data_IF_575057037523
#
_entry.id   IF_575057037523
#
_cell.length_a   1.000
_cell.length_b   1.000
_cell.length_c   1.000
_cell.angle_alpha   90.00
_cell.angle_beta   90.00
_cell.angle_gamma   90.00
#
_symmetry.space_group_name_H-M   'P 1'
#
loop_
_entity.id
_entity.type
_entity.pdbx_description
1 polymer ?
#
# COMPACT_ATOMS: atom_id res chain seq x y z
N UNK A 1 23.99 72.86 -62.74
CA UNK A 1 24.93 71.37 -62.50
C UNK A 1 25.28 71.47 -61.20
N UNK A 2 25.18 69.83 -60.56
CA UNK A 2 25.49 69.08 -58.88
C UNK A 2 23.69 69.23 -58.31
N UNK A 3 23.02 68.12 -58.91
CA UNK A 3 22.72 66.49 -58.73
C UNK A 3 22.46 66.59 -56.79
N UNK A 4 21.19 66.14 -56.60
CA UNK A 4 20.43 65.26 -55.61
C UNK A 4 21.15 64.84 -54.65
N UNK A 5 20.50 64.71 -53.71
CA UNK A 5 20.41 63.62 -52.69
C UNK A 5 18.90 63.86 -52.00
N UNK A 6 17.93 63.11 -51.29
CA UNK A 6 17.12 63.04 -50.89
C UNK A 6 17.12 62.25 -49.63
N UNK A 7 16.67 62.37 -48.63
CA UNK A 7 16.69 61.36 -47.32
C UNK A 7 15.29 61.69 -46.53
N UNK A 8 14.30 60.63 -47.17
CA UNK A 8 13.02 60.42 -46.09
C UNK A 8 13.24 60.02 -45.21
N UNK A 9 12.81 59.98 -44.05
CA UNK A 9 12.88 59.55 -42.51
C UNK A 9 11.64 59.06 -42.54
N UNK A 10 11.75 57.22 -42.68
CA UNK A 10 10.37 56.57 -42.24
C UNK A 10 10.73 56.46 -40.46
N UNK A 11 9.47 57.02 -40.04
CA UNK A 11 9.18 57.03 -38.08
C UNK A 11 8.82 55.14 -38.12
N UNK A 12 9.79 54.26 -38.05
CA UNK A 12 9.52 52.89 -37.47
C UNK A 12 9.53 53.04 -36.54
N UNK A 13 7.48 52.56 -35.83
CA UNK A 13 7.28 52.50 -34.85
C UNK A 13 7.88 51.31 -33.91
N UNK A 14 8.83 51.31 -32.55
CA UNK A 14 8.94 50.62 -31.65
C UNK A 14 8.27 49.42 -31.05
N UNK A 15 7.80 48.85 -31.02
CA UNK A 15 6.49 48.26 -31.03
C UNK A 15 7.40 47.10 -29.79
N UNK A 16 7.44 47.89 -28.70
CA UNK A 16 7.60 46.94 -27.60
C UNK A 16 7.16 46.11 -27.12
N UNK A 17 7.57 45.20 -27.51
CA UNK A 17 6.70 43.52 -26.90
C UNK A 17 7.15 43.30 -25.67
N UNK A 18 6.25 43.58 -24.65
CA UNK A 18 6.16 43.46 -23.49
C UNK A 18 6.56 41.53 -23.42
N UNK A 19 7.48 40.84 -23.81
CA UNK A 19 7.10 39.29 -23.57
C UNK A 19 6.92 39.20 -22.12
N UNK A 20 5.35 38.92 -22.10
CA UNK A 20 4.69 38.52 -20.87
C UNK A 20 4.88 37.11 -21.01
N UNK A 21 6.43 37.27 -19.98
CA UNK A 21 6.95 35.08 -19.51
C UNK A 21 5.91 35.07 -18.97
N UNK A 22 5.48 33.72 -18.97
CA UNK A 22 4.43 32.94 -18.83
C UNK A 22 4.87 32.50 -17.46
N UNK A 23 4.24 32.43 -15.94
CA UNK A 23 4.40 32.33 -14.74
C UNK A 23 3.96 31.38 -14.04
N UNK A 24 4.39 30.45 -13.97
CA UNK A 24 4.30 29.72 -12.20
C UNK A 24 4.81 30.59 -10.95
N UNK A 25 4.00 30.18 -10.02
CA UNK A 25 3.89 30.93 -8.71
C UNK A 25 4.00 29.93 -7.67
N UNK A 26 4.31 29.80 -6.56
CA UNK A 26 4.05 28.93 -5.52
C UNK A 26 3.59 30.06 -4.53
N UNK A 27 2.15 29.68 -3.89
CA UNK A 27 0.94 30.29 -3.29
C UNK A 27 1.27 30.35 -1.92
N UNK A 28 2.75 30.07 -1.45
CA UNK A 28 3.34 29.84 0.21
C UNK A 28 2.58 29.15 0.88
N UNK A 29 1.45 27.97 0.21
CA UNK A 29 0.73 27.36 1.01
C UNK A 29 1.86 25.81 1.70
N UNK A 30 3.04 25.96 1.66
CA UNK A 30 3.54 24.95 1.48
C UNK A 30 4.76 25.09 2.77
N UNK A 31 5.03 24.22 3.99
CA UNK A 31 5.92 24.09 4.49
C UNK A 31 6.87 23.11 5.24
N UNK A 32 7.90 23.12 4.09
CA UNK A 32 9.03 21.81 4.03
C UNK A 32 10.14 21.72 5.40
N UNK A 33 9.48 22.21 6.46
CA UNK A 33 10.26 21.80 7.94
C UNK A 33 10.30 20.42 7.81
N UNK A 34 11.49 19.52 8.39
CA UNK A 34 11.71 18.22 8.73
C UNK A 34 10.14 17.62 9.45
N UNK A 35 9.58 18.08 10.34
CA UNK A 35 9.03 17.56 10.58
C UNK A 35 7.13 17.78 10.07
N UNK A 36 7.16 17.96 9.17
CA UNK A 36 5.50 18.48 8.22
C UNK A 36 5.56 17.30 7.15
N UNK A 37 5.88 15.81 7.05
CA UNK A 37 6.19 15.07 6.07
C UNK A 37 5.09 14.68 6.06
N UNK A 38 4.58 14.28 4.64
CA UNK A 38 3.18 13.80 4.23
C UNK A 38 3.75 11.68 5.36
N UNK A 39 3.07 11.45 6.27
CA UNK A 39 2.67 10.30 6.58
C UNK A 39 2.88 8.76 6.00
N UNK A 40 3.99 8.36 5.58
CA UNK A 40 4.03 6.69 5.00
C UNK A 40 3.62 5.87 6.09
N UNK A 41 2.42 5.39 6.38
CA UNK A 41 1.91 4.40 7.35
C UNK A 41 1.66 3.30 7.25
N UNK A 42 2.42 2.12 7.30
CA UNK A 42 2.52 1.19 7.37
C UNK A 42 1.70 -0.17 8.77
N UNK A 43 2.06 1.13 9.79
CA UNK A 43 1.82 0.77 10.97
C UNK A 43 2.50 -0.55 12.03
N UNK A 44 2.13 -1.71 12.14
CA UNK A 44 3.21 -2.59 12.80
C UNK A 44 3.71 -3.56 11.72
N UNK A 45 5.32 -3.90 11.49
CA UNK A 45 5.85 -4.28 10.57
C UNK A 45 6.07 -5.52 11.26
N UNK A 46 5.98 -6.46 10.97
CA UNK A 46 6.77 -7.79 11.65
C UNK A 46 7.71 -8.18 10.78
N UNK A 47 8.71 -8.49 11.30
CA UNK A 47 9.77 -9.59 10.73
C UNK A 47 9.76 -10.92 11.04
N UNK A 48 10.06 -12.41 10.68
CA UNK A 48 10.52 -13.09 11.23
C UNK A 48 11.33 -13.93 10.42
N UNK A 49 11.93 -15.07 10.55
CA UNK A 49 13.05 -15.73 10.30
C UNK A 49 13.11 -15.09 8.57
N UNK A 50 14.46 -15.21 8.40
CA UNK A 50 14.67 -15.05 6.63
C UNK A 50 14.05 -16.70 5.81
N UNK A 51 14.06 -17.97 6.92
CA UNK A 51 13.33 -19.24 6.45
C UNK A 51 12.11 -19.01 6.03
N UNK A 52 10.76 -18.51 6.97
CA UNK A 52 9.67 -18.40 6.47
C UNK A 52 9.71 -17.32 5.93
N UNK A 53 10.12 -15.99 5.87
CA UNK A 53 10.03 -14.62 5.19
C UNK A 53 11.22 -14.69 4.41
N UNK A 54 11.18 -15.23 3.25
CA UNK A 54 12.94 -14.94 2.60
C UNK A 54 13.40 -13.94 2.45
N UNK A 55 14.52 -13.15 2.29
CA UNK A 55 15.30 -12.26 1.91
C UNK A 55 14.19 -11.84 0.20
N UNK A 56 14.28 -10.81 -0.15
CA UNK A 56 13.19 -10.14 -1.65
C UNK A 56 11.84 -10.48 -1.03
N UNK A 57 11.52 -10.45 -0.02
CA UNK A 57 9.69 -10.95 0.34
C UNK A 57 9.21 -9.62 0.07
N UNK A 58 8.17 -8.93 0.04
CA UNK A 58 7.24 -7.87 0.02
C UNK A 58 6.19 -8.22 1.57
N UNK A 59 6.93 -7.19 2.36
CA UNK A 59 6.07 -6.92 3.79
C UNK A 59 4.92 -6.69 3.58
N UNK A 60 4.87 -5.06 3.09
CA UNK A 60 3.79 -4.54 2.96
C UNK A 60 3.72 -3.41 2.37
N UNK A 61 2.21 -3.01 2.04
CA UNK A 61 2.26 -1.63 0.81
C UNK A 61 1.12 -1.04 1.05
N UNK A 62 1.55 0.15 1.02
CA UNK A 62 0.34 1.41 1.08
C UNK A 62 0.24 2.19 0.22
N UNK A 63 -1.35 3.25 0.07
CA UNK A 63 -1.20 4.26 -1.06
C UNK A 63 -1.59 5.49 -0.23
N UNK A 64 -0.43 6.17 -0.55
CA UNK A 64 -0.26 7.33 0.13
C UNK A 64 -0.44 8.94 -0.63
N UNK A 65 -1.80 9.37 -0.31
CA UNK A 65 -2.06 10.69 -0.61
C UNK A 65 -1.71 11.56 -0.46
N UNK A 66 -1.07 13.11 -1.45
CA UNK A 66 -0.30 14.18 -0.74
C UNK A 66 -1.87 15.14 0.19
N UNK A 67 -2.97 14.33 0.11
CA UNK A 67 -4.11 14.73 0.94
C UNK A 67 -3.49 14.27 2.19
N UNK A 68 -2.97 13.20 2.67
CA UNK A 68 -2.24 13.43 4.20
C UNK A 68 -1.33 13.93 4.77
N UNK A 69 -1.09 15.82 3.86
CA UNK A 69 -0.42 16.82 4.66
C UNK A 69 -1.50 17.46 5.35
N UNK A 70 -1.40 17.60 6.44
CA UNK A 70 -2.18 18.34 7.57
C UNK A 70 -1.30 19.54 7.75
N UNK A 71 -0.35 19.68 7.41
CA UNK A 71 0.67 21.43 8.10
C UNK A 71 0.03 21.94 7.22
N UNK A 72 0.50 23.36 7.85
CA UNK A 72 -0.34 25.13 7.89
C UNK A 72 -1.67 24.98 7.43
N UNK A 73 -2.42 24.46 7.77
CA UNK A 73 -3.83 24.39 7.92
C UNK A 73 -4.01 23.98 6.27
N UNK A 74 -3.21 23.50 5.58
CA UNK A 74 -3.76 23.03 3.72
C UNK A 74 -4.67 21.92 4.37
N UNK A 75 -5.44 22.03 3.26
CA UNK A 75 -6.72 20.94 2.59
C UNK A 75 -6.51 20.76 1.24
N UNK A 76 -7.55 19.56 0.85
CA UNK A 76 -7.21 18.72 -0.35
C UNK A 76 -7.51 19.95 -1.50
N UNK A 77 -8.57 21.08 -1.18
CA UNK A 77 -8.43 22.03 -1.99
C UNK A 77 -7.76 22.93 -2.56
N UNK A 78 -6.70 23.21 -1.30
CA UNK A 78 -6.05 24.31 -1.24
C UNK A 78 -4.99 24.12 -2.37
N UNK A 79 -5.09 25.51 -3.16
CA UNK A 79 -3.95 25.89 -4.33
C UNK A 79 -2.29 25.63 -4.01
N UNK A 80 -1.52 24.86 -4.36
CA UNK A 80 0.02 25.20 -4.19
C UNK A 80 0.71 25.96 -5.37
N UNK A 81 0.42 25.85 -6.52
CA UNK A 81 0.90 26.34 -7.34
C UNK A 81 -0.23 27.17 -8.52
N UNK A 82 -0.33 28.14 -9.23
CA UNK A 82 -0.88 29.16 -10.09
C UNK A 82 0.25 29.05 -11.24
N UNK A 83 -0.13 28.69 -12.49
CA UNK A 83 0.56 28.65 -13.56
C UNK A 83 -0.74 29.07 -15.04
N UNK A 84 0.37 29.64 -15.77
CA UNK A 84 -0.30 29.93 -16.84
C UNK A 84 -0.44 28.27 -17.79
N UNK A 85 -1.94 28.09 -18.42
CA UNK A 85 -1.79 27.13 -19.11
C UNK A 85 -0.92 26.55 -20.77
N UNK A 86 -0.34 28.31 -21.28
CA UNK A 86 0.66 27.89 -21.99
C UNK A 86 2.40 27.40 -21.39
N UNK A 87 2.16 26.30 -20.01
CA UNK A 87 3.26 26.58 -19.61
C UNK A 87 3.07 24.88 -19.28
N UNK A 88 1.71 24.18 -19.24
CA UNK A 88 1.78 23.19 -18.83
C UNK A 88 2.47 22.15 -19.88
N UNK A 89 2.79 22.19 -20.89
CA UNK A 89 4.13 21.55 -21.69
C UNK A 89 5.31 21.37 -20.89
N UNK A 90 5.70 22.40 -19.80
CA UNK A 90 7.32 22.43 -19.39
C UNK A 90 6.94 22.43 -17.87
N UNK A 91 5.66 21.84 -17.57
CA UNK A 91 5.66 21.47 -16.08
C UNK A 91 5.61 20.38 -15.75
N UNK A 92 6.89 19.98 -15.03
CA UNK A 92 6.74 18.79 -14.59
C UNK A 92 6.36 18.76 -12.60
N UNK A 93 6.49 17.38 -11.98
CA UNK A 93 6.32 17.16 -11.09
C UNK A 93 7.46 15.94 -10.60
N UNK A 94 8.82 16.55 -10.29
CA UNK A 94 9.66 16.16 -9.90
C UNK A 94 9.95 15.73 -8.92
N UNK A 95 10.36 14.06 -8.88
CA UNK A 95 10.28 12.86 -7.53
C UNK A 95 11.74 12.46 -7.40
N UNK A 96 12.24 12.32 -6.38
CA UNK A 96 13.40 11.32 -6.22
C UNK A 96 13.18 11.18 -4.43
N UNK A 97 14.17 9.94 -3.95
CA UNK A 97 14.15 9.41 -2.59
C UNK A 97 15.00 10.95 -1.92
N UNK A 98 14.70 10.53 -0.80
CA UNK A 98 15.67 11.67 0.09
C UNK A 98 17.01 11.03 0.20
N UNK A 99 18.06 11.56 -1.12
CA UNK A 99 19.49 10.66 -0.67
C UNK A 99 20.53 11.48 -0.09
N UNK A 100 20.35 12.11 0.55
CA UNK A 100 21.13 12.96 1.09
C UNK A 100 21.33 12.03 2.53
N UNK A 101 20.14 11.52 3.15
CA UNK A 101 20.65 10.57 4.52
C UNK A 101 20.40 9.40 3.66
N UNK A 102 21.21 8.14 4.11
CA UNK A 102 21.63 6.70 4.13
C UNK A 102 20.15 6.37 4.56
N UNK A 103 19.38 5.97 5.52
CA UNK A 103 17.89 5.65 5.83
C UNK A 103 16.94 6.51 5.01
N UNK A 104 17.02 7.71 4.37
CA UNK A 104 16.17 8.80 3.62
C UNK A 104 15.95 8.23 2.17
N UNK A 105 17.04 7.27 1.31
CA UNK A 105 17.05 6.85 0.41
C UNK A 105 18.15 7.35 -0.74
N UNK A 106 19.61 7.22 0.43
CA UNK A 106 20.91 7.26 -0.42
C UNK A 106 21.44 5.69 -0.76
N UNK A 107 21.24 4.79 -0.02
CA UNK A 107 21.46 3.21 -0.12
C UNK A 107 20.78 2.40 -0.72
N UNK A 108 21.22 2.30 -1.90
CA UNK A 108 20.31 0.92 -2.34
C UNK A 108 20.55 -0.27 -2.10
N UNK A 109 19.87 -0.85 -1.11
CA UNK A 109 20.18 -2.24 -0.43
C UNK A 109 19.32 -3.41 -0.79
N UNK A 110 19.02 -3.38 -2.02
CA UNK A 110 17.90 -4.19 -2.30
C UNK A 110 18.57 -5.36 -4.04
N UNK A 111 19.73 -4.34 -4.15
CA UNK A 111 19.98 -5.07 -5.48
C UNK A 111 20.53 -6.37 -4.99
N UNK A 112 21.81 -6.65 -4.47
CA UNK A 112 21.97 -7.91 -3.68
C UNK A 112 20.99 -9.39 -3.56
N UNK A 113 19.60 -8.86 -3.82
CA UNK A 113 18.45 -9.35 -2.98
C UNK A 113 17.29 -9.56 -4.41
N UNK A 114 17.99 -8.83 -5.61
CA UNK A 114 17.38 -8.72 -6.95
C UNK A 114 16.06 -7.89 -6.72
N UNK A 115 16.08 -7.12 -6.28
CA UNK A 115 15.24 -5.94 -5.97
C UNK A 115 15.68 -4.73 -6.17
N UNK A 116 15.27 -3.76 -7.04
CA UNK A 116 15.88 -3.09 -8.12
C UNK A 116 14.97 -1.35 -7.30
N UNK A 117 15.73 -0.61 -6.88
CA UNK A 117 15.25 0.59 -6.11
C UNK A 117 14.43 0.62 -4.94
N UNK A 118 15.25 -0.31 -4.16
CA UNK A 118 15.03 -0.76 -2.97
C UNK A 118 15.90 -0.05 -1.97
N UNK A 119 15.39 0.94 -1.47
CA UNK A 119 16.82 1.48 -0.66
C UNK A 119 16.50 1.36 1.64
N UNK A 120 17.62 1.54 1.93
CA UNK A 120 17.42 1.92 3.24
C UNK A 120 16.86 2.45 4.34
N UNK A 121 16.30 2.18 4.92
CA UNK A 121 15.44 2.54 6.00
C UNK A 121 15.95 2.70 7.43
N UNK A 122 15.57 3.54 8.32
CA UNK A 122 15.64 3.19 9.88
C UNK A 122 15.70 2.11 10.44
N UNK A 123 15.25 0.61 9.68
CA UNK A 123 14.79 -0.62 10.10
C UNK A 123 15.73 -1.42 9.75
N UNK A 124 16.65 -2.12 10.41
CA UNK A 124 17.35 -2.94 9.98
C UNK A 124 16.78 -4.06 9.39
N UNK A 125 17.37 -4.78 8.19
CA UNK A 125 16.11 -5.56 7.52
C UNK A 125 15.17 -4.91 6.36
N UNK A 126 14.89 -4.01 6.88
CA UNK A 126 13.25 -3.41 5.69
C UNK A 126 13.66 -2.52 4.65
N UNK A 127 13.89 -2.78 3.54
CA UNK A 127 13.90 -1.90 2.39
C UNK A 127 12.49 -1.08 1.85
N UNK A 128 12.72 -0.03 1.31
CA UNK A 128 11.36 0.91 1.02
C UNK A 128 11.82 0.97 0.11
N UNK A 129 10.63 1.21 -1.07
CA UNK A 129 10.73 0.99 -2.43
C UNK A 129 9.35 2.15 -2.94
N UNK A 130 9.83 3.45 -3.40
CA UNK A 130 8.64 4.39 -3.61
C UNK A 130 8.44 4.51 -5.23
N UNK A 131 6.82 4.34 -5.75
CA UNK A 131 6.54 5.05 -7.17
C UNK A 131 5.21 5.85 -7.04
N UNK A 132 5.61 6.75 -8.16
CA UNK A 132 4.12 7.62 -7.82
C UNK A 132 3.82 8.01 -10.22
N UNK A 133 3.16 7.62 -9.91
CA UNK A 133 2.17 7.26 -11.66
C UNK A 133 3.42 6.29 -12.42
N UNK A 134 3.30 4.85 -11.66
CA UNK A 134 4.18 3.94 -12.51
C UNK A 134 5.91 4.29 -12.23
N UNK A 135 6.49 5.43 -11.99
CA UNK A 135 7.64 5.57 -12.15
C UNK A 135 8.16 5.05 -10.88
N UNK A 136 9.15 4.00 -10.38
CA UNK A 136 9.87 4.00 -9.02
C UNK A 136 10.84 5.35 -8.92
N UNK A 137 10.98 5.53 -7.49
CA UNK A 137 11.74 6.90 -7.31
C UNK A 137 13.39 6.43 -7.34
N UNK A 138 13.87 7.15 -7.47
CA UNK A 138 14.93 6.92 -7.49
C UNK A 138 16.03 8.45 -6.65
N UNK A 139 17.25 7.78 -6.67
CA UNK A 139 18.06 9.34 -5.99
C UNK A 139 18.26 10.36 -7.22
N UNK A 140 18.06 10.23 -8.45
CA UNK A 140 17.73 11.05 -9.59
C UNK A 140 16.43 11.39 -9.59
N UNK A 141 16.61 12.54 -9.58
CA UNK A 141 15.45 13.66 -9.89
C UNK A 141 14.40 13.27 -10.99
N UNK A 142 13.42 12.32 -11.59
CA UNK A 142 12.50 11.92 -12.30
C UNK A 142 11.56 12.61 -12.48
N UNK A 143 10.97 13.05 -13.67
CA UNK A 143 9.66 13.87 -14.27
C UNK A 143 8.59 13.62 -13.98
N UNK A 144 7.16 13.60 -13.59
CA UNK A 144 6.15 13.07 -14.19
C UNK A 144 5.27 14.09 -14.30
N UNK A 145 4.53 14.22 -15.55
CA UNK A 145 4.06 15.50 -16.34
C UNK A 145 2.36 15.56 -15.25
N UNK A 146 1.70 17.05 -14.88
CA UNK A 146 1.18 17.65 -14.31
C UNK A 146 -0.06 16.94 -15.36
N UNK A 147 -1.11 16.09 -14.93
CA UNK A 147 -2.39 15.73 -15.58
C UNK A 147 -3.29 16.16 -14.86
N UNK A 148 -3.71 16.50 -13.72
CA UNK A 148 -4.50 16.95 -13.00
C UNK A 148 -4.33 18.42 -12.42
N UNK A 149 -5.53 19.20 -12.50
CA UNK A 149 -5.95 20.87 -12.33
C UNK A 149 -6.85 21.13 -12.25
N UNK A 150 -7.01 22.32 -11.53
CA UNK A 150 -8.05 23.02 -12.07
C UNK A 150 -7.87 24.67 -13.36
N UNK A 151 -8.59 24.44 -14.46
CA UNK A 151 -8.50 25.08 -15.35
C UNK A 151 -9.64 26.32 -15.10
N UNK A 152 -9.04 27.54 -14.93
CA UNK A 152 -9.92 28.54 -14.91
C UNK A 152 -10.29 29.55 -16.22
N UNK A 153 -11.09 30.13 -16.60
CA UNK A 153 -11.65 31.15 -17.67
C UNK A 153 -10.56 32.50 -18.33
N UNK A 154 -9.85 32.46 -16.93
CA UNK A 154 -8.63 33.62 -16.98
C UNK A 154 -7.35 32.69 -17.75
N UNK A 155 -7.39 31.76 -18.34
CA UNK A 155 -6.56 30.92 -19.17
C UNK A 155 -5.21 30.71 -18.27
N UNK A 156 -5.56 30.51 -16.84
CA UNK A 156 -5.05 29.91 -15.54
C UNK A 156 -5.32 28.71 -15.16
N UNK A 157 -3.91 27.86 -14.82
CA UNK A 157 -4.31 26.66 -14.01
C UNK A 157 -4.19 26.71 -13.01
N UNK A 158 -4.96 26.17 -11.49
CA UNK A 158 -4.37 25.82 -10.48
C UNK A 158 -4.18 24.48 -9.98
N UNK A 159 -3.05 24.27 -9.46
CA UNK A 159 -2.55 23.02 -8.65
C UNK A 159 -2.91 22.97 -7.66
N UNK A 160 -3.46 22.13 -6.60
CA UNK A 160 -4.28 21.93 -5.70
C UNK A 160 -3.75 20.32 -4.96
N UNK A 161 -3.47 20.70 -3.90
CA UNK A 161 -2.67 19.08 -2.76
C UNK A 161 -3.60 18.54 -3.46
N UNK A 162 -4.78 18.09 -4.04
CA UNK A 162 -5.65 16.89 -4.32
C UNK A 162 -5.03 16.53 -5.51
N UNK A 163 -4.62 17.22 -6.57
CA UNK A 163 -4.35 17.39 -7.83
C UNK A 163 -2.78 16.52 -7.97
N UNK A 164 -1.89 16.22 -6.91
CA UNK A 164 -0.76 15.69 -6.92
C UNK A 164 -1.30 14.23 -7.11
N UNK A 165 -0.44 13.38 -7.60
CA UNK A 165 -0.75 11.87 -8.06
C UNK A 165 -0.34 11.41 -6.51
N UNK A 166 -1.39 9.99 -5.84
CA UNK A 166 -0.40 9.39 -4.59
C UNK A 166 0.90 8.71 -4.75
N UNK A 167 1.64 8.58 -3.64
CA UNK A 167 3.07 8.04 -3.96
C UNK A 167 2.42 6.06 -3.39
N UNK A 168 2.89 5.48 -4.13
CA UNK A 168 2.70 3.94 -3.59
C UNK A 168 4.03 3.61 -2.90
N UNK A 169 4.24 3.16 -1.35
CA UNK A 169 5.20 2.83 -0.37
C UNK A 169 5.28 1.29 -0.54
N UNK A 170 6.28 0.70 -1.03
CA UNK A 170 6.10 -0.96 -0.39
C UNK A 170 7.50 -1.11 0.45
N UNK A 171 7.36 -1.92 1.06
CA UNK A 171 8.56 -2.44 2.05
C UNK A 171 8.65 -3.79 2.05
N UNK A 172 10.14 -4.05 1.91
CA UNK A 172 10.80 -5.61 1.56
C UNK A 172 11.72 -6.11 2.65
N UNK A 173 11.87 -7.32 2.94
CA UNK A 173 12.86 -8.09 3.33
C UNK A 173 14.00 -7.77 2.97
N UNK A 174 15.00 -7.10 3.28
CA UNK A 174 16.33 -7.02 2.41
C UNK A 174 17.62 -7.70 3.33
N UNK A 175 18.89 -8.42 2.86
CA UNK A 175 19.90 -8.63 3.52
C UNK A 175 21.00 -7.78 3.41
N UNK A 176 20.86 -6.88 2.95
CA UNK A 176 21.70 -5.45 3.31
C UNK A 176 21.38 -4.53 3.97
N UNK A 177 22.61 -4.20 4.77
CA UNK A 177 22.45 -3.00 5.73
C UNK A 177 22.80 -1.50 5.35
N UNK A 178 22.13 -0.15 6.07
CA UNK A 178 22.19 1.14 5.04
C UNK A 178 24.45 0.95 6.08
N UNK A 179 25.11 1.18 4.63
CA UNK A 179 26.15 1.67 4.76
C UNK A 179 26.75 3.00 4.61
N UNK A 180 25.88 4.62 4.42
CA UNK A 180 26.09 5.52 4.46
C UNK A 180 26.09 5.93 6.03
N UNK A 181 26.00 7.08 6.15
CA UNK A 181 25.93 8.24 7.26
C UNK A 181 24.50 8.71 7.29
N UNK A 182 23.62 8.78 8.08
CA UNK A 182 22.27 9.03 8.78
C UNK A 182 22.61 10.09 9.54
N UNK A 183 21.17 11.26 9.53
CA UNK A 183 20.81 11.90 10.53
C UNK A 183 19.72 11.37 11.34
N UNK A 184 19.48 10.10 11.15
CA UNK A 184 18.73 9.83 12.07
C UNK A 184 19.39 9.25 13.56
N UNK A 185 18.63 9.45 14.60
CA UNK A 185 18.80 8.80 16.00
C UNK A 185 20.55 7.93 15.53
N UNK A 186 21.13 8.40 16.18
CA UNK A 186 22.37 7.92 16.65
C UNK A 186 23.35 6.73 15.43
N UNK A 187 22.92 7.41 13.98
CA UNK A 187 23.47 6.77 12.77
C UNK A 187 23.07 5.56 12.76
N UNK A 188 22.24 4.50 13.43
CA UNK A 188 22.53 3.44 13.35
C UNK A 188 20.77 2.87 12.51
N UNK A 189 20.60 1.80 12.25
CA UNK A 189 19.47 1.30 12.02
C UNK A 189 18.99 0.44 13.37
N UNK A 190 17.76 0.42 13.48
CA UNK A 190 17.28 -0.26 15.01
C UNK A 190 16.68 -1.89 14.29
N UNK A 191 16.93 -3.12 15.33
CA UNK A 191 16.39 -3.96 14.96
C UNK A 191 15.04 -4.15 15.16
N UNK A 192 14.23 -3.87 16.52
CA UNK A 192 13.00 -3.29 17.04
C UNK A 192 12.98 -2.05 17.47
N UNK A 193 11.46 -1.76 17.36
CA UNK A 193 10.84 -0.26 18.36
C UNK A 193 10.31 0.60 17.39
N UNK A 194 10.11 1.76 17.57
CA UNK A 194 9.17 2.85 16.89
C UNK A 194 10.01 3.52 16.12
N UNK A 195 10.00 3.70 14.81
CA UNK A 195 10.57 4.34 13.86
C UNK A 195 10.72 6.08 14.27
N UNK A 196 12.00 5.85 15.08
CA UNK A 196 12.37 7.88 15.63
C UNK A 196 12.64 9.15 14.51
N UNK A 197 13.47 8.06 13.41
CA UNK A 197 14.19 9.08 12.51
C UNK A 197 13.04 10.08 11.72
N UNK A 198 13.77 11.41 11.58
CA UNK A 198 12.62 12.32 11.50
C UNK A 198 12.94 12.87 9.91
N UNK A 199 13.71 12.05 9.06
CA UNK A 199 14.21 12.79 7.47
C UNK A 199 13.27 11.90 7.01
N UNK A 200 12.63 12.87 6.28
CA UNK A 200 11.80 12.53 4.77
C UNK A 200 12.53 11.33 4.51
N UNK A 201 12.02 10.05 3.45
CA UNK A 201 12.11 9.02 2.44
C UNK A 201 12.12 9.43 0.95
N UNK A 202 11.16 10.44 0.70
CA UNK A 202 11.14 11.14 -0.60
C UNK A 202 10.94 12.55 -0.94
N UNK A 203 10.70 13.26 -1.83
CA UNK A 203 10.75 14.37 -2.51
C UNK A 203 9.48 14.39 -3.38
N UNK A 204 8.88 15.39 -3.64
CA UNK A 204 7.67 15.82 -4.87
C UNK A 204 7.92 17.33 -4.65
N UNK A 205 8.20 17.74 -6.00
CA UNK A 205 9.05 19.58 -5.99
C UNK A 205 8.35 19.77 -7.49
N UNK A 206 7.32 20.87 -7.62
CA UNK A 206 6.79 21.87 -9.18
C UNK A 206 8.16 22.29 -9.61
N UNK A 207 8.69 21.88 -10.78
CA UNK A 207 9.18 22.61 -11.95
C UNK A 207 8.16 23.08 -13.39
N UNK A 208 8.91 24.19 -13.32
CA UNK A 208 8.05 24.86 -14.32
C UNK A 208 8.64 26.37 -14.91
N UNK A 209 8.47 27.21 -15.37
CA UNK A 209 8.77 28.80 -15.91
C UNK A 209 8.61 29.30 -14.54
N UNK A 210 9.49 29.99 -14.09
CA UNK A 210 9.60 31.36 -12.70
C UNK A 210 9.48 30.48 -11.55
N UNK A 211 9.03 28.98 -10.95
CA UNK A 211 9.72 28.85 -9.95
C UNK A 211 10.99 28.04 -9.86
N UNK A 212 11.74 28.51 -8.34
CA UNK A 212 13.31 27.58 -8.13
C UNK A 212 12.45 26.40 -7.80
N UNK A 213 12.86 25.47 -8.54
CA UNK A 213 13.38 24.04 -8.03
C UNK A 213 14.62 23.24 -8.69
N UNK A 214 14.87 22.20 -8.39
CA UNK A 214 15.82 20.92 -9.31
C UNK A 214 15.61 20.82 -10.71
N UNK A 215 16.32 20.08 -11.36
CA UNK A 215 16.55 20.00 -12.80
C UNK A 215 16.63 18.52 -12.99
N UNK A 216 15.71 17.44 -13.73
CA UNK A 216 15.68 16.59 -14.41
C UNK A 216 17.01 15.63 -14.70
N UNK A 217 17.01 14.60 -13.67
CA UNK A 217 18.24 13.50 -13.84
C UNK A 217 19.48 14.40 -12.47
N UNK A 218 19.30 15.10 -12.30
CA UNK A 218 20.50 16.00 -10.95
C UNK A 218 19.80 14.96 -9.85
N UNK A 219 21.41 14.75 -8.91
CA UNK A 219 21.19 13.96 -7.84
C UNK A 219 20.63 14.52 -6.71
N UNK A 220 19.53 14.11 -5.88
CA UNK A 220 19.03 14.31 -4.82
C UNK A 220 19.83 14.73 -3.86
N UNK A 221 20.76 13.62 -3.43
CA UNK A 221 22.03 13.71 -2.20
C UNK A 221 22.65 15.33 -2.27
N UNK A 222 22.60 15.85 -3.53
CA UNK A 222 23.76 17.26 -3.69
C UNK A 222 22.78 18.51 -3.78
N UNK A 223 21.15 18.45 -4.34
CA UNK A 223 21.04 19.44 -4.95
C UNK A 223 19.57 19.24 -4.35
N UNK A 224 18.95 19.96 -3.58
CA UNK A 224 17.28 20.16 -2.93
C UNK A 224 17.18 21.80 -2.90
N UNK A 225 17.27 22.31 -4.01
CA UNK A 225 17.19 23.84 -4.14
C UNK A 225 15.00 24.55 -3.71
N UNK A 226 14.36 23.54 -3.90
CA UNK A 226 13.50 23.44 -3.65
C UNK A 226 13.16 23.28 -2.54
N UNK A 227 13.75 22.90 -1.40
CA UNK A 227 13.66 23.07 -0.43
C UNK A 227 13.98 25.29 0.62
N UNK A 228 14.63 25.70 -0.03
CA UNK A 228 14.93 26.87 0.54
C UNK A 228 13.80 27.98 0.18
N UNK A 229 13.01 27.85 -0.97
CA UNK A 229 11.86 28.52 -1.05
C UNK A 229 10.40 27.45 -0.95
N UNK A 230 10.29 26.46 -0.44
CA UNK A 230 9.07 25.82 0.11
C UNK A 230 8.34 25.54 -0.82
N UNK A 231 8.96 25.46 -2.31
CA UNK A 231 8.41 24.60 -3.78
C UNK A 231 8.25 23.15 -3.29
N UNK A 232 7.51 22.31 -2.14
CA UNK A 232 7.85 20.81 -2.57
C UNK A 232 7.38 20.17 -1.08
N UNK A 233 6.75 18.80 -1.19
CA UNK A 233 6.90 18.06 -0.38
C UNK A 233 7.17 17.24 -0.02
N UNK A 234 7.25 16.36 1.16
CA UNK A 234 8.20 15.83 1.23
C UNK A 234 7.44 14.38 1.87
N UNK A 235 7.60 13.30 1.79
CA UNK A 235 6.98 11.85 2.46
C UNK A 235 7.86 11.01 3.36
N UNK A 236 7.64 10.58 4.75
CA UNK A 236 8.23 10.20 5.39
C UNK A 236 7.43 9.04 6.23
N UNK A 237 8.57 8.07 6.95
CA UNK A 237 7.89 6.92 7.87
C UNK A 237 7.91 7.04 9.37
N UNK A 238 8.13 8.65 9.45
CA UNK A 238 8.31 8.53 11.05
C UNK A 238 7.13 8.19 11.96
N UNK A 239 7.11 8.24 13.19
CA UNK A 239 6.06 8.36 14.39
C UNK A 239 5.29 7.60 13.75
N UNK A 240 4.84 6.67 13.29
CA UNK A 240 3.75 5.97 12.55
C UNK A 240 3.71 4.70 12.26
N UNK A 241 5.00 3.48 12.31
CA UNK A 241 5.82 2.67 12.34
C UNK A 241 6.66 2.05 13.24
N UNK A 242 6.27 0.85 13.50
CA UNK A 242 6.84 -0.02 14.94
C UNK A 242 7.35 -1.58 13.80
N UNK A 243 8.58 -1.65 14.66
CA UNK A 243 8.76 -3.20 13.71
C UNK A 243 9.18 -3.48 14.98
N UNK A 244 8.66 -5.14 14.79
CA UNK A 244 8.41 -6.34 15.63
C UNK A 244 9.20 -7.35 15.04
N UNK A 245 10.43 -8.11 15.82
CA UNK A 245 10.88 -9.16 15.47
C UNK A 245 9.65 -10.34 16.11
N UNK A 246 9.13 -11.06 15.23
CA UNK A 246 8.52 -12.47 16.33
C UNK A 246 8.57 -13.28 15.48
N UNK A 247 8.39 -14.35 15.84
CA UNK A 247 8.35 -15.83 15.65
C UNK A 247 7.17 -16.19 15.06
N UNK A 248 6.95 -16.46 13.72
CA UNK A 248 5.49 -16.72 13.02
C UNK A 248 5.42 -18.22 12.56
N UNK A 249 4.89 -18.12 11.27
CA UNK A 249 4.47 -19.40 10.63
C UNK A 249 4.54 -19.05 9.18
N UNK A 250 4.17 -19.96 8.13
CA UNK A 250 3.94 -19.88 6.80
C UNK A 250 2.87 -20.92 6.31
N UNK A 251 2.55 -20.89 5.80
CA UNK A 251 1.76 -21.63 4.72
C UNK A 251 2.44 -22.19 3.35
N UNK A 252 2.31 -23.75 3.51
CA UNK A 252 3.19 -24.40 2.65
C UNK A 252 2.18 -25.29 1.70
N UNK A 253 1.03 -25.58 2.16
CA UNK A 253 0.37 -26.41 1.58
C UNK A 253 -1.22 -26.16 1.59
N UNK A 254 -2.03 -26.07 1.27
CA UNK A 254 -3.37 -26.07 1.02
C UNK A 254 -3.98 -27.12 -0.12
N UNK A 255 -5.32 -27.81 0.05
CA UNK A 255 -6.15 -28.11 -0.55
C UNK A 255 -6.65 -27.11 -1.68
N UNK A 256 -5.87 -27.19 -3.03
CA UNK A 256 -6.48 -26.40 -3.60
C UNK A 256 -7.54 -26.34 -4.56
N UNK A 257 -8.44 -27.18 -4.46
CA UNK A 257 -10.11 -27.39 -4.72
C UNK A 257 -10.81 -28.00 -4.17
N UNK A 258 -11.61 -27.86 -3.14
CA UNK A 258 -12.72 -28.05 -2.48
C UNK A 258 -14.23 -28.53 -3.66
N UNK A 259 -14.46 -30.05 -3.81
CA UNK A 259 -15.70 -29.82 -4.48
C UNK A 259 -16.91 -30.50 -3.20
N UNK A 260 -17.95 -29.71 -3.48
CA UNK A 260 -18.83 -30.57 -3.25
C UNK A 260 -20.03 -31.65 -3.52
N UNK A 261 -20.15 -32.69 -3.42
CA UNK A 261 -21.23 -33.63 -3.56
C UNK A 261 -22.90 -32.54 -3.82
N UNK A 262 -22.97 -32.57 -5.58
CA UNK A 262 -24.66 -32.13 -6.06
C UNK A 262 -25.86 -32.54 -4.48
N UNK A 263 -26.06 -31.28 -4.71
CA UNK A 263 -27.40 -31.34 -3.40
C UNK A 263 -28.58 -30.69 -3.86
N UNK A 264 -30.17 -30.88 -3.57
CA UNK A 264 -31.26 -30.43 -4.53
C UNK A 264 -31.52 -28.73 -3.58
N UNK A 265 -32.39 -28.51 -4.32
CA UNK A 265 -32.86 -27.05 -3.90
C UNK A 265 -33.83 -27.17 -2.25
N UNK A 266 -34.91 -28.53 -2.74
CA UNK A 266 -35.62 -29.07 -1.42
C UNK A 266 -34.76 -29.39 -0.23
N UNK A 267 -33.75 -30.22 -0.48
CA UNK A 267 -33.37 -30.82 0.74
C UNK A 267 -32.33 -29.10 1.09
N UNK A 268 -31.93 -28.45 0.76
CA UNK A 268 -31.20 -26.91 0.96
C UNK A 268 -32.32 -26.20 1.98
N UNK A 269 -33.60 -26.12 0.94
CA UNK A 269 -34.78 -25.43 2.06
C UNK A 269 -35.15 -25.88 3.21
N UNK A 270 -34.91 -27.41 3.53
CA UNK A 270 -35.13 -28.33 4.44
C UNK A 270 -33.83 -28.17 5.57
N UNK A 271 -32.63 -27.12 5.59
CA UNK A 271 -31.97 -27.07 6.37
C UNK A 271 -31.16 -27.94 6.07
N UNK A 272 -30.91 -29.23 5.06
CA UNK A 272 -30.07 -30.44 4.60
C UNK A 272 -28.50 -29.63 4.30
N UNK A 273 -27.66 -29.99 4.16
CA UNK A 273 -26.52 -29.29 3.92
C UNK A 273 -25.39 -30.82 3.52
N UNK A 274 -24.60 -30.45 2.19
CA UNK A 274 -23.47 -31.25 2.08
C UNK A 274 -22.01 -30.74 2.16
N UNK A 275 -21.37 -31.64 2.69
CA UNK A 275 -19.64 -31.08 3.56
C UNK A 275 -18.37 -31.80 2.66
N UNK A 276 -17.38 -31.13 2.48
CA UNK A 276 -16.30 -31.24 1.99
C UNK A 276 -15.44 -31.37 2.89
N UNK A 277 -13.96 -32.10 3.19
CA UNK A 277 -13.17 -31.39 4.23
C UNK A 277 -11.79 -31.30 2.95
N UNK A 278 -10.78 -30.41 3.97
CA UNK A 278 -9.62 -30.19 3.52
C UNK A 278 -8.63 -29.72 4.43
N UNK A 279 -7.62 -29.76 3.90
CA UNK A 279 -6.19 -29.94 4.50
C UNK A 279 -5.00 -28.27 4.14
N UNK A 280 -5.37 -27.92 5.46
CA UNK A 280 -3.67 -26.81 5.54
C UNK A 280 -2.69 -26.98 6.39
N UNK A 281 -1.42 -27.38 5.48
CA UNK A 281 -0.29 -27.18 6.19
C UNK A 281 0.41 -26.13 6.17
N UNK A 282 0.65 -26.13 7.37
CA UNK A 282 1.71 -24.27 7.83
C UNK A 282 2.95 -25.25 8.83
N UNK A 283 4.09 -24.12 8.37
CA UNK A 283 5.16 -24.75 9.23
C UNK A 283 5.62 -23.12 10.25
N UNK A 284 5.83 -23.20 11.58
CA UNK A 284 5.94 -22.79 12.45
C UNK A 284 7.79 -22.63 12.74
N UNK A 285 8.06 -21.84 13.69
CA UNK A 285 9.24 -21.33 14.31
C UNK A 285 8.40 -22.66 15.70
N UNK A 286 9.58 -23.35 16.20
CA UNK A 286 9.57 -23.87 17.47
C UNK A 286 8.83 -23.39 18.09
N UNK A 287 9.15 -21.81 18.68
CA UNK A 287 8.88 -20.82 19.81
C UNK A 287 7.73 -20.10 19.27
N UNK A 288 7.21 -20.28 18.61
CA UNK A 288 5.67 -19.27 17.67
C UNK A 288 4.95 -19.18 19.08
N UNK A 289 4.58 -18.05 19.71
CA UNK A 289 3.27 -17.65 20.17
C UNK A 289 2.02 -17.80 19.60
N UNK A 290 0.83 -18.73 19.49
CA UNK A 290 0.09 -19.14 19.00
C UNK A 290 -1.25 -19.05 19.58
N UNK A 291 -1.86 -17.56 18.99
CA UNK A 291 -2.90 -17.30 19.62
C UNK A 291 -3.60 -15.75 19.10
N UNK A 292 -4.70 -15.49 19.21
CA UNK A 292 -5.25 -14.27 18.70
C UNK A 292 -5.11 -12.53 19.48
N UNK A 293 -4.19 -12.32 21.01
CA UNK A 293 -4.33 -11.40 21.16
C UNK A 293 -2.93 -10.67 20.15
N UNK A 294 -2.52 -8.92 21.09
CA UNK A 294 -1.49 -8.64 20.02
C UNK A 294 -0.33 -9.47 20.01
N UNK A 295 0.79 -9.36 19.11
CA UNK A 295 1.79 -9.91 18.99
C UNK A 295 1.83 -11.92 18.45
N UNK A 296 0.80 -11.85 18.89
CA UNK A 296 0.71 -13.91 18.66
C UNK A 296 0.11 -13.72 17.22
N UNK A 297 0.56 -14.97 17.06
CA UNK A 297 0.61 -15.35 15.58
C UNK A 297 -0.88 -16.06 15.57
N UNK A 298 -1.90 -15.80 14.44
CA UNK A 298 -3.06 -16.25 13.98
C UNK A 298 -3.15 -16.98 12.60
N UNK A 299 -3.90 -17.79 12.55
CA UNK A 299 -4.20 -18.19 10.89
C UNK A 299 -5.70 -17.61 10.67
N UNK A 300 -5.75 -17.19 9.56
CA UNK A 300 -7.06 -17.38 8.95
C UNK A 300 -7.64 -17.11 7.44
N UNK A 301 -9.02 -17.65 6.96
CA UNK A 301 -9.56 -17.49 5.66
C UNK A 301 -10.14 -16.94 5.08
N UNK A 302 -9.16 -16.00 4.36
CA UNK A 302 -10.16 -14.47 3.60
C UNK A 302 -10.99 -14.95 2.32
N UNK A 303 -12.42 -14.59 2.48
CA UNK A 303 -13.00 -14.41 1.41
C UNK A 303 -12.28 -13.94 0.23
N UNK A 304 -12.92 -13.56 -0.90
CA UNK A 304 -12.53 -12.95 -2.27
C UNK A 304 -13.30 -11.16 -2.28
N UNK A 305 -12.84 -10.57 -2.59
CA UNK A 305 -13.33 -8.82 -2.39
C UNK A 305 -14.86 -8.83 -2.90
N UNK A 306 -14.79 -9.77 -4.08
CA UNK A 306 -16.13 -9.74 -4.67
C UNK A 306 -17.63 -10.45 -3.56
N UNK A 307 -17.06 -11.91 -3.43
CA UNK A 307 -17.72 -12.51 -1.57
C UNK A 307 -17.76 -11.46 -1.11
N UNK A 308 -17.28 -10.67 -0.26
CA UNK A 308 -17.22 -10.09 0.75
C UNK A 308 -17.82 -8.50 0.42
N UNK A 309 -17.78 -8.25 -0.50
CA UNK A 309 -18.97 -6.79 -1.22
C UNK A 309 -20.46 -7.41 -1.20
N UNK A 310 -20.70 -8.56 -1.66
CA UNK A 310 -21.57 -9.61 -1.48
C UNK A 310 -22.41 -9.46 0.00
N UNK A 311 -21.32 -10.30 0.38
CA UNK A 311 -21.40 -10.64 2.18
C UNK A 311 -21.78 -9.42 3.21
N UNK A 312 -21.35 -8.45 2.35
CA UNK A 312 -22.09 -6.97 3.33
C UNK A 312 -23.30 -6.92 2.64
N UNK A 313 -23.39 -6.35 1.81
CA UNK A 313 -25.17 -6.55 1.22
C UNK A 313 -25.90 -6.92 1.61
N UNK A 314 -25.87 -8.24 2.38
CA UNK A 314 -26.64 -9.50 2.67
C UNK A 314 -26.21 -9.32 4.35
N UNK A 315 -25.55 -8.48 4.87
CA UNK A 315 -25.73 -8.05 6.14
C UNK A 315 -25.31 -10.01 6.87
N UNK A 316 -24.09 -10.25 6.09
CA UNK A 316 -23.40 -11.32 6.70
C UNK A 316 -21.90 -11.04 7.37
N UNK A 317 -21.55 -10.01 7.08
CA UNK A 317 -20.56 -9.31 7.83
C UNK A 317 -20.92 -8.64 9.15
N UNK A 318 -20.34 -8.79 10.40
CA UNK A 318 -20.09 -8.72 11.49
C UNK A 318 -19.37 -7.42 12.16
N UNK A 319 -19.72 -6.76 12.86
CA UNK A 319 -18.97 -5.18 13.47
C UNK A 319 -17.57 -5.57 13.35
N UNK A 320 -17.01 -6.58 13.57
CA UNK A 320 -15.51 -7.33 13.82
C UNK A 320 -14.90 -7.59 12.39
N UNK A 321 -15.27 -6.87 11.26
CA UNK A 321 -15.46 -7.47 9.81
C UNK A 321 -14.93 -9.12 9.52
N UNK A 322 -15.82 -9.75 10.66
CA UNK A 322 -15.80 -11.36 10.05
C UNK A 322 -16.92 -11.33 9.54
N UNK A 323 -17.04 -12.49 8.28
CA UNK A 323 -18.03 -12.80 7.20
C UNK A 323 -18.40 -14.30 8.11
N UNK A 324 -19.65 -14.43 7.83
CA UNK A 324 -20.21 -15.76 8.50
C UNK A 324 -20.54 -16.84 7.64
N UNK A 325 -20.40 -16.68 6.07
CA UNK A 325 -20.48 -17.55 5.38
C UNK A 325 -19.92 -16.96 3.90
N UNK A 326 -19.09 -17.66 2.81
CA UNK A 326 -18.40 -17.12 1.96
C UNK A 326 -19.10 -17.98 0.83
N UNK A 327 -19.40 -17.22 0.06
CA UNK A 327 -20.36 -16.45 -0.77
C UNK A 327 -19.81 -16.81 -2.36
N UNK A 328 -20.61 -17.20 -3.35
CA UNK A 328 -19.98 -16.89 -5.01
C UNK A 328 -19.45 -16.22 -5.53
N UNK A 329 -18.09 -15.91 -6.38
CA UNK A 329 -17.71 -14.89 -6.35
C UNK A 329 -18.56 -13.85 -7.99
N UNK A 330 -19.46 -14.71 -8.40
CA UNK A 330 -20.10 -14.08 -9.06
C UNK A 330 -21.50 -14.07 -9.04
N UNK A 331 -22.37 -13.86 -7.52
CA UNK A 331 -23.47 -14.22 -6.92
C UNK A 331 -24.85 -14.10 -7.54
N UNK A 332 -24.64 -12.72 -8.23
CA UNK A 332 -25.64 -12.08 -9.14
C UNK A 332 -26.00 -12.41 -10.14
N UNK A 333 -24.84 -14.02 -11.12
CA UNK A 333 -25.05 -14.64 -12.29
C UNK A 333 -26.21 -15.45 -12.31
N UNK A 334 -27.07 -14.84 -13.93
CA UNK A 334 -28.07 -16.26 -13.57
C UNK A 334 -27.86 -17.77 -13.32
N UNK A 335 -26.85 -17.93 -14.08
CA UNK A 335 -26.15 -19.48 -13.53
C UNK A 335 -25.93 -20.01 -12.10
N UNK A 336 -25.47 -18.88 -10.85
CA UNK A 336 -24.94 -19.47 -9.78
C UNK A 336 -26.20 -19.59 -8.78
N UNK A 337 -26.12 -20.15 -8.11
CA UNK A 337 -26.44 -20.50 -6.37
C UNK A 337 -27.10 -19.83 -5.73
N UNK A 338 -28.51 -19.24 -5.40
CA UNK A 338 -28.70 -17.71 -4.30
C UNK A 338 -29.22 -18.59 -2.94
N UNK A 339 -29.00 -17.86 -2.04
CA UNK A 339 -29.77 -18.10 -1.12
C UNK A 339 -29.17 -18.91 -0.36
N UNK A 340 -27.36 -19.57 -0.50
CA UNK A 340 -26.69 -20.71 -0.10
C UNK A 340 -25.50 -20.17 0.01
N UNK A 341 -24.69 -20.56 1.44
CA UNK A 341 -23.13 -20.31 1.59
C UNK A 341 -22.58 -21.65 2.17
N UNK A 342 -21.26 -21.41 1.53
CA UNK A 342 -20.20 -22.12 2.35
C UNK A 342 -19.77 -21.91 4.12
N UNK A 343 -20.22 -22.88 4.43
CA UNK A 343 -20.05 -22.29 5.97
C UNK A 343 -18.58 -23.40 6.86
N UNK A 344 -17.47 -22.53 7.25
CA UNK A 344 -16.13 -22.99 7.75
C UNK A 344 -16.09 -23.91 9.35
N UNK A 345 -15.61 -24.95 9.21
CA UNK A 345 -15.33 -25.00 10.68
C UNK A 345 -13.76 -25.90 11.18
N UNK A 346 -13.31 -25.80 11.92
CA UNK A 346 -11.72 -26.75 12.60
C UNK A 346 -12.70 -28.23 12.60
N UNK A 347 -12.12 -28.69 12.84
CA UNK A 347 -12.43 -30.71 12.98
C UNK A 347 -12.77 -30.56 14.25
N UNK A 348 -11.92 -30.13 15.45
CA UNK A 348 -12.01 -30.21 16.72
C UNK A 348 -13.10 -29.44 17.20
N UNK A 349 -13.71 -27.94 16.69
CA UNK A 349 -14.65 -26.97 16.78
C UNK A 349 -15.49 -27.58 16.88
N UNK A 350 -16.96 -27.27 17.61
CA UNK A 350 -17.82 -27.69 17.27
C UNK A 350 -18.93 -26.49 16.71
N UNK A 351 -18.71 -24.71 16.76
CA UNK A 351 -19.53 -23.96 15.95
C UNK A 351 -18.73 -23.84 14.75
N UNK A 352 -19.24 -23.20 13.71
CA UNK A 352 -18.91 -22.12 12.52
C UNK A 352 -18.30 -21.30 13.04
N UNK A 353 -17.06 -21.51 12.01
CA UNK A 353 -16.14 -20.16 11.98
C UNK A 353 -16.00 -18.73 11.41
N UNK A 354 -15.72 -18.14 11.52
CA UNK A 354 -15.87 -16.58 10.79
C UNK A 354 -14.89 -16.64 9.58
N UNK A 355 -15.06 -16.02 8.33
CA UNK A 355 -13.79 -15.89 7.62
C UNK A 355 -13.49 -14.62 8.05
N UNK A 356 -11.97 -14.69 7.31
CA UNK A 356 -11.43 -12.86 7.34
C UNK A 356 -12.10 -11.97 6.24
N UNK A 357 -12.55 -10.87 6.46
CA UNK A 357 -13.26 -10.09 5.36
C UNK A 357 -12.00 -8.89 4.69
N UNK A 358 -12.40 -8.17 4.18
CA UNK A 358 -11.36 -7.23 3.47
C UNK A 358 -11.43 -5.89 4.41
N UNK A 359 -10.15 -5.06 4.23
CA UNK A 359 -9.21 -5.54 3.97
C UNK A 359 -8.65 -6.98 5.48
N UNK A 360 -7.67 -7.70 4.86
CA UNK A 360 -7.70 -8.61 6.06
C UNK A 360 -6.85 -7.96 7.36
N UNK A 361 -6.71 -6.77 7.24
CA UNK A 361 -5.77 -5.87 8.03
C UNK A 361 -6.64 -5.25 9.78
N UNK A 362 -8.18 -5.40 8.92
CA UNK A 362 -8.98 -4.51 9.95
C UNK A 362 -9.52 -5.97 10.78
N UNK A 363 -9.92 -5.60 12.01
CA UNK A 363 -10.15 -6.68 13.52
C UNK A 363 -9.01 -7.65 13.51
N UNK A 364 -9.49 -8.18 14.87
CA UNK A 364 -8.55 -8.99 15.62
C UNK A 364 -9.48 -9.79 16.39
N UNK A 365 -9.06 -11.72 16.51
CA UNK A 365 -9.38 -12.52 17.01
C UNK A 365 -11.08 -13.10 16.05
N UNK A 366 -11.67 -14.19 16.88
CA UNK A 366 -12.62 -15.22 16.11
C UNK A 366 -13.20 -14.65 15.49
N UNK A 367 -14.14 -13.27 16.23
CA UNK A 367 -15.15 -12.52 15.50
C UNK A 367 -14.21 -12.04 14.47
N UNK A 368 -13.48 -11.55 14.10
CA UNK A 368 -12.67 -11.15 12.68
C UNK A 368 -12.15 -12.38 11.89
N UNK A 369 -12.65 -13.34 12.18
CA UNK A 369 -11.92 -14.97 11.43
C UNK A 369 -10.51 -15.31 11.82
N UNK A 370 -9.71 -14.96 13.10
CA UNK A 370 -8.58 -14.57 13.07
C UNK A 370 -8.82 -16.09 14.36
N UNK A 371 -7.99 -17.04 13.98
CA UNK A 371 -7.98 -18.39 14.77
C UNK A 371 -6.12 -18.64 15.86
N UNK A 372 -6.18 -19.17 16.79
CA UNK A 372 -4.55 -20.06 16.63
C UNK A 372 -4.00 -20.61 16.13
N UNK A 373 -2.79 -20.28 15.34
CA UNK A 373 -2.47 -20.83 14.03
C UNK A 373 -1.87 -22.26 14.50
N UNK A 374 -1.97 -22.63 15.87
CA UNK A 374 -1.64 -24.00 16.35
C UNK A 374 -3.16 -24.98 17.30
N UNK A 375 -4.27 -24.49 16.52
CA UNK A 375 -5.38 -24.35 17.32
C UNK A 375 -5.81 -25.78 16.32
N UNK A 376 -6.00 -27.02 17.12
CA UNK A 376 -6.64 -28.16 16.80
C UNK A 376 -5.52 -28.87 15.86
N UNK A 377 -4.32 -28.46 15.62
CA UNK A 377 -2.74 -29.11 14.55
C UNK A 377 -2.35 -29.90 15.49
N UNK A 378 -2.17 -30.81 14.29
CA UNK A 378 -1.65 -32.65 13.86
C UNK A 378 -0.45 -31.75 14.15
N UNK A 379 0.85 -31.81 14.84
CA UNK A 379 2.16 -31.31 14.61
C UNK A 379 2.97 -32.65 13.81
N UNK A 380 3.97 -32.57 12.98
CA UNK A 380 4.82 -33.28 12.13
C UNK A 380 6.32 -32.79 12.15
N UNK A 381 7.23 -33.41 12.13
CA UNK A 381 8.40 -33.19 11.97
C UNK A 381 8.83 -32.12 10.76
N UNK A 382 9.55 -30.72 10.71
CA UNK A 382 10.26 -30.03 9.55
C UNK A 382 11.72 -30.80 9.33
N UNK A 383 11.95 -30.68 8.18
CA UNK A 383 13.63 -30.56 7.89
C UNK A 383 13.96 -29.91 8.39
N UNK A 384 13.59 -28.23 8.42
CA UNK A 384 14.98 -27.52 9.20
C UNK A 384 14.91 -27.33 10.79
N UNK A 385 15.91 -27.70 11.14
CA UNK A 385 15.74 -27.59 12.82
C UNK A 385 15.42 -25.84 13.28
N UNK A 386 14.66 -25.96 14.29
CA UNK A 386 13.92 -25.20 14.74
C UNK A 386 12.51 -24.48 13.93
N UNK A 387 11.94 -25.63 13.40
CA UNK A 387 10.32 -25.57 13.06
C UNK A 387 9.62 -26.57 12.71
N UNK A 388 8.51 -27.07 12.51
CA UNK A 388 7.76 -27.71 13.13
C UNK A 388 6.61 -27.11 11.88
N UNK A 389 6.22 -28.70 11.21
CA UNK A 389 4.59 -28.78 10.43
C UNK A 389 3.76 -28.41 11.11
N UNK A 390 2.86 -28.04 10.86
CA UNK A 390 1.36 -28.27 11.44
C UNK A 390 0.49 -28.18 10.68
N UNK A 391 -0.77 -29.32 11.18
CA UNK A 391 -1.79 -29.73 9.79
C UNK A 391 -3.08 -29.60 10.48
N UNK A 392 -3.82 -28.89 10.22
CA UNK A 392 -5.10 -28.55 10.62
C UNK A 392 -5.86 -28.88 9.15
N UNK A 393 -7.15 -29.49 9.73
CA UNK A 393 -8.30 -30.65 8.98
C UNK A 393 -9.57 -29.44 9.15
N UNK A 394 -10.10 -28.81 7.81
CA UNK A 394 -11.38 -27.87 8.37
C UNK A 394 -12.40 -28.88 7.21
N UNK A 395 -13.89 -28.56 7.77
CA UNK A 395 -15.19 -29.06 6.67
C UNK A 395 -15.72 -27.90 6.61
N UNK A 396 -15.77 -27.75 5.04
CA UNK A 396 -16.20 -26.25 4.39
C UNK A 396 -17.78 -27.22 3.98
N UNK A 397 -18.56 -26.35 4.63
CA UNK A 397 -20.45 -27.10 4.40
C UNK A 397 -21.01 -25.85 3.80
N UNK A 398 -21.75 -26.72 2.60
CA UNK A 398 -22.65 -25.77 1.88
C UNK A 398 -23.85 -26.06 2.47
N UNK A 399 -24.60 -24.82 2.59
CA UNK A 399 -25.79 -24.94 3.27
C UNK A 399 -26.67 -23.51 3.24
N UNK A 400 -28.08 -23.41 3.16
CA UNK A 400 -28.62 -22.40 3.12
C UNK A 400 -28.60 -21.49 3.97
N UNK A 401 -28.09 -19.87 3.67
CA UNK A 401 -27.94 -18.68 4.42
C UNK A 401 -28.98 -18.59 5.39
N UNK A 402 -29.09 -17.92 6.66
CA UNK A 402 -29.67 -17.38 7.82
C UNK A 402 -30.57 -16.37 7.18
N UNK A 403 -31.18 -16.15 5.91
CA UNK A 403 -31.56 -15.00 5.45
C UNK A 403 -33.21 -15.68 4.84
N UNK A 404 -34.03 -14.66 4.61
CA UNK A 404 -35.28 -14.42 4.40
C UNK A 404 -35.19 -14.61 2.67
N UNK A 405 -34.17 -15.20 1.91
CA UNK A 405 -33.67 -15.05 0.50
C UNK A 405 -34.15 -16.71 -0.04
N UNK A 406 -35.05 -16.95 -0.60
CA UNK A 406 -35.17 -18.47 -0.90
C UNK A 406 -34.04 -18.94 -1.80
N UNK A 407 -33.61 -20.28 -1.74
CA UNK A 407 -32.74 -21.10 -2.55
C UNK A 407 -32.96 -21.25 -3.79
N UNK A 408 -32.20 -20.36 -4.79
CA UNK A 408 -32.40 -20.09 -6.21
C UNK A 408 -30.66 -21.65 -6.98
N UNK A 409 -31.39 -22.71 -7.56
CA UNK A 409 -30.89 -23.69 -8.08
C UNK A 409 -29.72 -22.61 -8.83
N UNK A 410 -28.47 -23.80 -8.99
CA UNK A 410 -27.34 -23.20 -10.06
C UNK A 410 -25.73 -23.59 -9.40
N UNK A 411 -25.01 -23.33 -10.05
CA UNK A 411 -23.36 -23.34 -9.38
C UNK A 411 -23.05 -22.45 -8.34
N UNK A 412 -22.43 -23.33 -7.70
CA UNK A 412 -21.45 -22.30 -6.69
C UNK A 412 -20.00 -22.81 -6.81
N UNK A 413 -19.65 -21.15 -6.86
CA UNK A 413 -18.19 -21.28 -7.01
C UNK A 413 -17.66 -19.68 -5.96
N UNK A 414 -16.55 -20.32 -5.53
CA UNK A 414 -15.69 -19.11 -4.46
C UNK A 414 -14.60 -19.27 -4.41
N UNK A 415 -13.75 -18.21 -4.44
CA UNK A 415 -12.43 -17.99 -3.96
C UNK A 415 -12.24 -17.55 -2.53
N UNK A 416 -11.30 -17.95 -1.64
CA UNK A 416 -10.65 -17.74 -0.37
C UNK A 416 -9.35 -17.72 -0.49
N UNK A 417 -8.72 -17.22 0.34
CA UNK A 417 -7.29 -16.93 0.52
C UNK A 417 -7.01 -17.71 2.60
N UNK A 418 -5.88 -18.31 1.94
CA UNK A 418 -5.51 -18.66 3.78
C UNK A 418 -4.00 -18.31 3.99
N UNK A 419 -4.62 -17.23 5.11
CA UNK A 419 -3.19 -16.04 5.74
C UNK A 419 -2.68 -16.32 6.83
N UNK A 420 -1.62 -16.47 7.02
CA UNK A 420 -1.10 -16.29 8.53
C UNK A 420 -0.47 -14.69 8.40
N UNK A 421 -0.50 -14.41 9.55
CA UNK A 421 -0.62 -13.40 10.67
C UNK A 421 -0.14 -12.82 11.82
N UNK A 422 0.86 -12.33 12.16
CA UNK A 422 1.27 -11.63 13.63
C UNK A 422 -0.12 -10.61 14.15
N UNK A 423 -0.69 -10.94 15.03
CA UNK A 423 -1.99 -10.23 15.48
C UNK A 423 -1.62 -8.34 15.99
#
# INVERSE_FOLDING_TARGET
MKTLIGCSMLLCGAVYSTQSFALCHSTGALDNSQSNNIPIRFGSIYLSSTYLQPVGSLIDRVVVPATDYTAANVTPNTVLWICDKSDLKDLLFLVATNADDGAGGQDEVGLTDGLAQVYATYFQNVGLKLSMQGISLSRRYQGIAVSQFLELDSGKIHIRLMDIPPLIAEIYRVSTLKQSLSLCPNNQQILQGPYLCQQANAYIQLRGPGLLSDELGEDAALQHRFLAVNNGLSYGMQMHNVLHQEASCVVRHATPVIVFAPISRDALEANHSVAANFQVSIECADFVDSGVAPLQTAVGIQVSYAAYQTAQRLGLVNAQNGVLALLSDQYDDAHMAQGVGIFLRQQHRQQDMFFVGHPAAVGGGEDAGWYPVLDGAQQQDSVQQGYRYYVQNYTARLQKLPLATPVRPGKVSATAYILVKVQ
#
